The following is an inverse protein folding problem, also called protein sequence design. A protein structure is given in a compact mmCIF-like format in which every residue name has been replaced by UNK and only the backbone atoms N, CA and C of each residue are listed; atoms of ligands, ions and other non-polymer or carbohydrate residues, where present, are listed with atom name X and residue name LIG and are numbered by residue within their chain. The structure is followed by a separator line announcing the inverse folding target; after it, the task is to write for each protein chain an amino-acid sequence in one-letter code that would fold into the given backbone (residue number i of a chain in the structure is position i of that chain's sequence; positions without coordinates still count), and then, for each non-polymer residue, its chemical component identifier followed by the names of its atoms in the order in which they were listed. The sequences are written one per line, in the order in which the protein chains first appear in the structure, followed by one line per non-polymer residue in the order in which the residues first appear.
data_IF_502860686057
#
_entry.id   IF_502860686057
#
_cell.length_a   1.000
_cell.length_b   1.000
_cell.length_c   1.000
_cell.angle_alpha   90.00
_cell.angle_beta   90.00
_cell.angle_gamma   90.00
#
_symmetry.space_group_name_H-M   'P 1'
#
loop_
_entity.id
_entity.type
_entity.pdbx_description
1 polymer ?
#
# COMPACT_ATOMS: atom_id res chain seq x y z
N UNK A 1 -3.06 7.52 6.75
CA UNK A 1 -4.81 9.24 6.03
C UNK A 1 -4.78 9.48 7.62
N UNK A 2 -5.29 10.40 7.56
CA UNK A 2 -5.21 11.42 8.99
C UNK A 2 -6.73 11.98 8.95
N UNK A 3 -6.63 13.99 9.55
CA UNK A 3 -7.71 14.03 8.88
C UNK A 3 -8.42 14.38 7.44
N UNK A 4 -7.02 14.12 6.69
CA UNK A 4 -6.95 14.48 4.93
C UNK A 4 -6.55 13.01 4.81
N UNK A 5 -6.79 12.30 3.45
CA UNK A 5 -5.97 11.26 3.09
C UNK A 5 -5.14 11.80 1.80
N UNK A 6 -3.99 11.31 1.59
CA UNK A 6 -2.47 11.33 1.38
C UNK A 6 -2.19 10.31 0.55
N UNK A 7 -1.41 10.64 -0.13
CA UNK A 7 -0.73 9.18 -1.39
C UNK A 7 0.43 9.27 -0.86
N UNK A 8 1.33 8.15 -0.39
CA UNK A 8 2.34 7.73 -0.41
C UNK A 8 3.07 7.34 -1.69
N UNK A 9 2.28 6.47 -1.87
CA UNK A 9 2.74 5.15 -3.04
C UNK A 9 1.78 5.17 -4.14
N UNK A 10 2.04 5.24 -5.75
CA UNK A 10 1.25 5.01 -6.44
C UNK A 10 1.54 2.78 -6.27
N UNK A 11 0.33 2.33 -6.96
CA UNK A 11 0.61 1.12 -7.12
C UNK A 11 2.24 0.78 -7.82
N UNK A 12 2.95 -0.35 -7.40
CA UNK A 12 4.19 -0.73 -7.66
C UNK A 12 4.52 -2.12 -7.31
N UNK A 13 5.18 -2.68 -8.58
CA UNK A 13 5.77 -4.24 -7.35
C UNK A 13 7.07 -4.28 -7.03
N UNK A 14 7.67 -2.98 -7.41
CA UNK A 14 9.12 -2.27 -6.36
C UNK A 14 8.94 -2.36 -5.27
N UNK A 15 9.21 -3.09 -4.54
CA UNK A 15 8.79 -3.05 -2.95
C UNK A 15 10.01 -2.15 -2.46
N UNK A 16 11.38 -2.41 -2.98
CA UNK A 16 12.47 -1.91 -2.66
C UNK A 16 12.19 0.08 -2.52
N UNK A 17 11.45 0.44 -3.20
CA UNK A 17 10.79 2.19 -3.78
C UNK A 17 10.04 2.07 -2.68
N UNK A 18 9.18 1.43 -2.30
CA UNK A 18 7.70 1.57 -1.21
C UNK A 18 8.35 1.31 0.13
N UNK A 19 9.48 0.94 0.60
CA UNK A 19 10.12 0.73 0.98
C UNK A 19 10.73 2.04 1.76
N UNK A 20 11.92 2.45 0.91
CA UNK A 20 12.27 4.09 1.20
C UNK A 20 11.06 5.10 0.87
N UNK A 21 9.95 5.28 0.17
CA UNK A 21 8.92 6.12 1.03
C UNK A 21 8.49 5.82 2.40
N UNK A 22 7.99 4.45 3.09
CA UNK A 22 7.81 4.26 3.90
C UNK A 22 8.44 4.73 5.16
N UNK A 23 9.81 4.90 4.60
CA UNK A 23 11.16 5.17 5.98
C UNK A 23 10.71 6.85 5.83
N UNK A 24 10.65 7.66 4.75
CA UNK A 24 10.44 8.76 4.82
C UNK A 24 8.74 9.65 5.52
N UNK A 25 8.22 8.50 6.04
CA UNK A 25 6.88 8.76 6.65
C UNK A 25 7.42 9.32 8.20
N UNK A 26 7.15 10.69 8.70
CA UNK A 26 6.91 11.27 10.02
C UNK A 26 5.25 11.60 10.63
N UNK A 27 5.25 11.52 12.05
CA UNK A 27 3.34 11.84 12.75
C UNK A 27 4.06 13.42 12.14
N UNK A 28 2.22 13.88 11.79
CA UNK A 28 2.33 15.22 12.26
C UNK A 28 2.56 16.03 10.95
N UNK A 29 2.87 15.12 9.71
CA UNK A 29 2.65 16.07 8.16
C UNK A 29 1.44 16.22 7.86
N UNK A 30 0.14 15.87 8.44
CA UNK A 30 -1.16 15.94 7.98
C UNK A 30 -1.66 16.62 9.01
N UNK A 31 -2.91 16.79 8.57
CA UNK A 31 -3.99 17.88 9.80
C UNK A 31 -4.30 16.44 11.03
N UNK A 32 -4.77 16.74 12.29
CA UNK A 32 -5.19 15.96 12.61
C UNK A 32 -6.14 15.38 12.48
N UNK A 33 -6.94 13.96 13.08
CA UNK A 33 -8.34 13.56 12.81
C UNK A 33 -7.71 11.92 11.58
N UNK A 34 -9.44 11.54 11.61
CA UNK A 34 -9.50 10.18 10.70
C UNK A 34 -10.40 9.86 10.08
N UNK A 35 -10.07 10.32 8.82
CA UNK A 35 -11.04 10.88 7.82
C UNK A 35 -11.29 9.12 6.94
N UNK A 36 -11.53 8.04 7.39
CA UNK A 36 -12.01 6.83 6.96
C UNK A 36 -12.65 6.55 5.46
N UNK A 37 -13.58 7.36 5.60
CA UNK A 37 -14.16 7.36 4.56
C UNK A 37 -13.86 8.31 3.50
N UNK A 38 -12.46 9.31 3.31
CA UNK A 38 -12.03 10.11 2.35
C UNK A 38 -10.93 8.99 2.12
N UNK A 39 -10.48 8.19 2.73
CA UNK A 39 -9.10 7.54 2.79
C UNK A 39 -9.32 6.31 1.90
N UNK A 40 -10.89 5.38 1.43
CA UNK A 40 -11.54 4.73 0.66
C UNK A 40 -12.02 5.24 -0.14
N UNK A 41 -12.67 6.47 -0.18
CA UNK A 41 -12.66 6.90 -1.49
C UNK A 41 -11.88 7.59 -2.64
N UNK A 42 -10.51 7.99 -1.66
CA UNK A 42 -9.28 8.11 -2.59
C UNK A 42 -8.77 6.84 -2.69
N UNK A 43 -8.97 5.89 -2.39
CA UNK A 43 -8.49 4.34 -2.60
C UNK A 43 -8.93 3.67 -3.59
N UNK A 44 -10.50 3.65 -3.32
CA UNK A 44 -11.36 3.20 -4.76
C UNK A 44 -11.19 3.84 -5.85
N UNK A 45 -10.90 4.96 -6.01
CA UNK A 45 -10.64 5.54 -7.08
C UNK A 45 -9.58 5.35 -7.72
N UNK A 46 -8.53 5.03 -7.01
CA UNK A 46 -7.04 4.51 -7.41
C UNK A 46 -7.13 3.25 -8.16
N UNK A 47 -7.24 2.47 -7.40
CA UNK A 47 -7.82 0.88 -7.61
C UNK A 47 -8.59 1.06 -9.01
N UNK A 48 -9.57 1.82 -9.07
CA UNK A 48 -10.34 1.65 -10.36
C UNK A 48 -9.80 2.52 -11.63
N UNK A 49 -8.59 3.04 -11.62
CA UNK A 49 -8.07 3.28 -12.73
C UNK A 49 -7.32 2.21 -13.47
N UNK A 50 -6.97 1.08 -12.50
CA UNK A 50 -5.96 0.11 -12.81
C UNK A 50 -6.69 -0.75 -13.27
N UNK A 51 -6.52 -1.81 -14.51
CA UNK A 51 -7.22 -3.27 -15.20
C UNK A 51 -6.52 -4.15 -14.80
N UNK A 52 -7.13 -4.90 -13.13
CA UNK A 52 -6.99 -5.91 -13.02
C UNK A 52 -7.95 -6.90 -12.29
N UNK A 53 -7.65 -8.16 -12.63
CA UNK A 53 -8.79 -8.86 -12.10
C UNK A 53 -9.24 -9.34 -10.98
N UNK A 54 -8.48 -9.13 -9.64
CA UNK A 54 -8.77 -8.65 -8.04
C UNK A 54 -8.56 -7.56 -7.95
N UNK A 55 -9.29 -6.71 -7.10
CA UNK A 55 -8.62 -5.40 -6.32
C UNK A 55 -9.65 -5.29 -5.30
N UNK A 56 -8.26 -5.34 -4.51
CA UNK A 56 -8.38 -5.33 -2.44
C UNK A 56 -7.96 -3.70 -2.16
N UNK A 57 -8.54 -3.94 -1.30
CA UNK A 57 -8.13 -2.60 -0.38
C UNK A 57 -8.20 -3.10 1.21
N UNK A 58 -6.64 -3.29 2.24
CA UNK A 58 -6.63 -3.16 3.28
C UNK A 58 -6.62 -2.37 4.43
N UNK A 59 -7.68 -1.48 4.95
CA UNK A 59 -7.49 -0.48 5.47
C UNK A 59 -7.18 -0.44 7.20
N UNK A 60 -5.95 -0.08 7.93
CA UNK A 60 -5.45 -0.06 8.96
C UNK A 60 -5.98 1.11 9.72
N UNK A 61 -6.35 0.89 10.92
CA UNK A 61 -6.65 1.86 11.69
C UNK A 61 -6.96 1.84 13.48
N UNK A 62 -6.23 2.87 13.91
CA UNK A 62 -6.87 2.60 15.66
C UNK A 62 -7.35 3.46 15.92
N UNK A 63 -8.23 3.93 15.27
CA UNK A 63 -9.49 4.90 15.70
C UNK A 63 -10.57 5.34 15.50
N UNK A 64 -11.37 6.11 15.47
CA UNK A 64 -12.90 6.15 14.83
C UNK A 64 -12.91 7.28 13.94
N UNK A 65 -13.70 7.10 12.78
CA UNK A 65 -13.73 8.05 11.95
C UNK A 65 -14.49 9.68 12.50
N UNK A 66 -13.64 10.37 12.78
CA UNK A 66 -14.06 11.82 13.25
C UNK A 66 -14.00 13.23 12.37
N UNK A 67 -13.41 12.82 11.24
CA UNK A 67 -12.66 13.65 9.88
C UNK A 67 -13.36 12.94 8.94
N UNK A 68 -13.68 14.31 8.03
CA UNK A 68 -13.65 14.12 6.62
C UNK A 68 -14.96 14.35 6.12
N UNK A 69 -15.29 14.64 4.93
CA UNK A 69 -16.81 15.26 4.57
C UNK A 69 -17.71 13.82 3.81
N UNK A 70 -17.36 12.30 4.08
CA UNK A 70 -17.38 10.88 3.40
C UNK A 70 -17.92 10.41 4.56
N UNK A 71 -18.46 9.48 4.85
CA UNK A 71 -19.30 8.91 5.36
C UNK A 71 -18.41 7.09 5.13
N UNK A 72 -17.82 6.62 6.13
CA UNK A 72 -16.99 5.14 6.07
C UNK A 72 -18.31 4.03 4.82
N UNK A 73 -19.17 4.25 5.50
CA UNK A 73 -20.44 3.34 4.96
C UNK A 73 -20.47 3.83 3.52
N UNK A 74 -20.71 4.76 3.37
CA UNK A 74 -21.63 5.14 1.81
C UNK A 74 -20.15 5.13 0.73
N UNK A 75 -18.57 5.13 1.55
CA UNK A 75 -17.28 4.83 0.75
C UNK A 75 -17.03 3.60 0.44
N UNK A 76 -18.23 2.70 1.53
CA UNK A 76 -17.95 0.93 1.27
C UNK A 76 -18.64 0.44 0.20
N UNK A 77 -20.08 1.38 0.28
CA UNK A 77 -20.84 0.83 -1.13
C UNK A 77 -20.58 1.04 -2.51
N UNK A 78 -19.71 2.72 -2.51
CA UNK A 78 -19.16 2.67 -3.70
C UNK A 78 -17.79 1.82 -3.84
N UNK A 79 -17.49 1.60 -3.34
CA UNK A 79 -16.11 -0.09 -3.46
C UNK A 79 -16.79 -0.98 -3.96
N UNK A 80 -17.77 -1.10 -3.37
CA UNK A 80 -18.52 -2.78 -3.58
C UNK A 80 -19.74 -2.49 -4.58
N UNK A 81 -19.58 -1.73 -5.77
CA UNK A 81 -19.92 -1.24 -6.88
C UNK A 81 -19.08 -1.24 -8.09
N UNK A 82 -18.10 -1.36 -7.45
CA UNK A 82 -16.72 -1.26 -8.15
C UNK A 82 -15.90 -2.27 -8.15
N UNK A 83 -16.43 -3.43 -7.32
CA UNK A 83 -16.20 -4.57 -7.25
C UNK A 83 -14.77 -5.00 -6.51
N UNK A 84 -14.74 -3.67 -5.71
CA UNK A 84 -13.37 -3.88 -4.30
C UNK A 84 -13.72 -4.40 -3.00
N UNK A 85 -12.74 -5.37 -2.96
CA UNK A 85 -12.90 -5.94 -1.33
C UNK A 85 -12.11 -5.04 -0.31
N UNK A 86 -12.68 -5.06 0.73
CA UNK A 86 -12.00 -3.60 1.75
C UNK A 86 -11.83 -4.48 3.34
N UNK A 87 -10.67 -5.15 3.44
CA UNK A 87 -10.21 -5.34 4.76
C UNK A 87 -10.25 -4.65 5.71
N UNK A 88 -10.46 -5.01 6.65
CA UNK A 88 -10.66 -3.38 7.62
C UNK A 88 -9.37 -4.32 8.86
N UNK A 89 -8.51 -3.48 9.76
CA UNK A 89 -7.95 -4.19 10.36
C UNK A 89 -7.85 -2.98 11.59
N UNK A 90 -8.43 -3.43 12.75
CA UNK A 90 -8.45 -2.62 13.98
C UNK A 90 -7.40 -2.74 14.74
N UNK A 91 -6.19 -1.86 14.76
CA UNK A 91 -4.91 -1.98 15.52
C UNK A 91 -5.61 -1.37 16.98
N UNK A 92 -4.58 -2.30 18.15
CA UNK A 92 -4.87 -1.54 19.42
C UNK A 92 -5.09 -2.63 20.39
N UNK A 93 -4.75 -2.45 21.72
CA UNK A 93 -4.79 -3.00 22.75
C UNK A 93 -6.49 -3.07 22.97
N UNK A 94 -7.75 -3.59 23.62
CA UNK A 94 -8.61 -3.45 24.32
C UNK A 94 -8.26 -3.12 25.77
N UNK A 95 -9.32 -1.86 26.01
CA UNK A 95 -8.77 -1.16 27.45
C UNK A 95 -8.50 0.22 27.48
N UNK A 96 -7.93 0.62 28.33
CA UNK A 96 -7.77 1.96 28.17
C UNK A 96 -6.43 1.98 27.88
N UNK A 97 -5.98 3.09 27.38
CA UNK A 97 -4.42 3.75 27.40
C UNK A 97 -4.18 5.39 27.99
N UNK A 98 -3.27 5.44 28.35
CA UNK A 98 -2.71 6.92 29.12
C UNK A 98 -2.35 7.74 27.44
N UNK A 99 -3.62 8.51 27.53
CA UNK A 99 -3.85 9.57 26.42
C UNK A 99 -3.31 10.85 27.17
N UNK A 100 -2.76 11.80 26.25
CA UNK A 100 -2.20 13.19 26.44
C UNK A 100 -3.52 13.87 26.58
N UNK A 101 -4.02 14.74 27.36
CA UNK A 101 -4.71 15.04 27.58
C UNK A 101 -4.37 16.58 28.30
N UNK A 102 -5.15 18.03 27.28
CA UNK A 102 -4.49 19.22 28.00
C UNK A 102 -5.67 19.53 28.86
N UNK A 103 -4.97 20.14 30.37
CA UNK A 103 -6.25 20.51 31.00
C UNK A 103 -6.90 21.53 30.68
N UNK A 104 -8.00 22.65 31.42
CA UNK A 104 -8.44 23.92 30.78
C UNK A 104 -6.82 24.67 31.35
N UNK A 105 -6.28 24.89 32.22
CA UNK A 105 -4.89 25.40 32.48
C UNK A 105 -3.74 25.10 31.57
N UNK A 106 -4.05 24.56 30.46
CA UNK A 106 -2.79 24.17 29.46
C UNK A 106 -1.81 23.12 29.68
N UNK A 107 -1.82 22.46 31.18
CA UNK A 107 -1.46 21.49 31.66
C UNK A 107 -1.52 19.78 30.89
N UNK A 108 -0.72 19.34 30.27
CA UNK A 108 -0.49 18.06 29.90
C UNK A 108 -0.62 16.84 30.71
N UNK A 109 -1.96 16.04 30.91
CA UNK A 109 -2.01 14.80 32.11
C UNK A 109 -2.42 14.00 31.28
N UNK A 110 -1.87 12.77 31.54
CA UNK A 110 -1.78 11.37 31.05
C UNK A 110 -3.07 10.89 31.75
N UNK A 111 -4.50 11.16 31.18
CA UNK A 111 -5.49 10.48 31.49
C UNK A 111 -5.72 8.90 30.61
N UNK A 112 -6.22 8.08 31.32
CA UNK A 112 -5.84 6.76 31.14
C UNK A 112 -7.76 6.65 30.22
N UNK A 113 -7.61 6.78 28.95
CA UNK A 113 -9.06 6.79 28.32
C UNK A 113 -9.14 5.58 27.73
N UNK A 114 -10.38 5.19 27.65
CA UNK A 114 -10.67 3.83 26.68
C UNK A 114 -10.26 4.28 25.42
N UNK A 115 -9.69 3.20 24.89
CA UNK A 115 -8.76 2.89 23.63
C UNK A 115 -10.35 3.11 22.83
N UNK A 116 -11.03 4.17 21.74
CA UNK A 116 -12.20 4.07 21.15
C UNK A 116 -12.06 3.05 19.75
N UNK A 117 -12.38 2.09 19.05
CA UNK A 117 -11.77 1.99 18.16
C UNK A 117 -13.69 1.24 17.64
N UNK A 118 -13.89 2.14 16.91
CA UNK A 118 -15.57 1.71 15.98
C UNK A 118 -15.09 0.31 15.04
N UNK A 119 -15.37 -0.69 15.84
CA UNK A 119 -15.38 -2.03 15.57
C UNK A 119 -16.62 -2.36 14.37
N UNK A 120 -17.91 -1.57 15.29
CA UNK A 120 -19.31 -1.74 13.99
C UNK A 120 -19.08 -1.36 13.14
N UNK A 121 -18.34 -0.08 12.69
CA UNK A 121 -18.21 0.52 11.75
C UNK A 121 -17.54 -0.54 10.80
N UNK A 122 -15.82 -0.67 11.37
CA UNK A 122 -15.37 -1.50 10.55
C UNK A 122 -15.69 -2.94 10.02
N UNK A 123 -16.46 -3.30 10.78
CA UNK A 123 -17.07 -4.66 10.54
C UNK A 123 -17.74 -4.72 9.70
N UNK A 124 -18.67 -3.91 9.38
CA UNK A 124 -19.81 -3.20 8.58
C UNK A 124 -19.43 -2.86 7.36
N UNK A 125 -18.28 -2.28 7.40
CA UNK A 125 -17.60 -2.01 5.98
C UNK A 125 -16.82 -3.38 5.04
N UNK A 126 -16.07 -3.90 5.89
CA UNK A 126 -15.73 -4.96 5.38
C UNK A 126 -17.07 -5.80 5.31
N UNK A 127 -17.61 -6.42 5.51
CA UNK A 127 -18.83 -6.81 5.48
C UNK A 127 -19.88 -6.33 4.39
N UNK A 128 -19.56 -5.39 3.90
CA UNK A 128 -20.62 -4.66 3.20
C UNK A 128 -19.87 -5.38 1.30
N UNK A 129 -18.55 -5.17 1.79
CA UNK A 129 -17.62 -5.36 0.26
C UNK A 129 -17.22 -6.53 0.27
N UNK A 130 -17.83 -7.24 0.93
CA UNK A 130 -17.60 -9.23 0.89
C UNK A 130 -15.99 -9.38 1.34
N UNK A 131 -15.66 -8.51 2.59
CA UNK A 131 -13.91 -9.25 2.96
C UNK A 131 -14.25 -9.09 4.39
N UNK A 132 -13.33 -9.11 5.59
CA UNK A 132 -13.31 -9.77 6.80
C UNK A 132 -12.68 -8.52 7.84
N UNK A 133 -13.39 -8.73 8.80
CA UNK A 133 -12.99 -7.05 9.45
C UNK A 133 -11.74 -8.14 10.49
N UNK A 134 -10.61 -7.30 10.58
CA UNK A 134 -9.63 -8.36 11.98
C UNK A 134 -9.30 -7.20 13.00
N UNK A 135 -8.32 -7.78 14.00
CA UNK A 135 -8.30 -7.18 15.34
C UNK A 135 -6.79 -7.64 15.60
N UNK A 136 -5.86 -6.55 15.35
CA UNK A 136 -4.26 -6.66 15.42
C UNK A 136 -4.02 -5.57 17.03
N UNK A 137 -3.67 -6.82 17.85
CA UNK A 137 -3.39 -6.58 19.60
C UNK A 137 -1.59 -6.05 18.68
N UNK A 138 -1.06 -6.32 18.13
CA UNK A 138 0.46 -6.60 18.36
C UNK A 138 0.98 -7.06 17.02
N UNK A 139 2.30 -7.02 16.61
CA UNK A 139 2.65 -7.28 15.31
C UNK A 139 2.46 -8.41 14.65
N UNK A 140 2.78 -9.50 15.63
CA UNK A 140 2.72 -11.16 15.57
C UNK A 140 1.42 -11.20 14.90
N UNK A 141 0.33 -10.66 15.64
CA UNK A 141 -1.37 -11.09 15.20
C UNK A 141 -1.49 -10.13 13.80
N UNK A 142 -0.46 -9.11 13.24
CA UNK A 142 -0.98 -8.37 12.29
C UNK A 142 -0.29 -9.29 11.22
N UNK A 143 0.70 -9.82 10.99
CA UNK A 143 1.57 -10.67 10.37
C UNK A 143 0.43 -12.08 10.22
N UNK A 144 0.12 -12.39 10.91
CA UNK A 144 -0.88 -13.82 10.57
C UNK A 144 -2.57 -13.35 9.79
N UNK A 145 -2.78 -12.10 10.57
CA UNK A 145 -3.72 -11.78 9.85
C UNK A 145 -3.43 -11.33 8.15
N UNK A 146 -2.17 -10.87 7.88
CA UNK A 146 -1.57 -10.88 6.39
C UNK A 146 -1.51 -11.92 5.93
N UNK A 147 -0.81 -13.29 6.80
CA UNK A 147 -1.14 -13.98 6.05
C UNK A 147 -2.24 -14.79 5.66
N UNK A 148 -3.28 -14.63 6.04
CA UNK A 148 -4.67 -15.21 5.98
C UNK A 148 -5.25 -14.61 4.82
N UNK A 149 -5.05 -13.18 4.48
CA UNK A 149 -5.42 -12.58 3.62
C UNK A 149 -4.80 -13.05 2.45
N UNK A 150 -3.64 -13.09 2.33
CA UNK A 150 -3.03 -13.60 1.21
C UNK A 150 -3.51 -15.08 0.69
N UNK A 151 -3.84 -15.72 1.87
CA UNK A 151 -4.33 -17.18 1.73
C UNK A 151 -5.63 -16.91 0.73
N UNK A 152 -6.92 -16.26 1.29
CA UNK A 152 -8.21 -16.25 0.61
C UNK A 152 -7.75 -15.40 -0.84
N UNK A 153 -7.07 -14.47 -0.76
CA UNK A 153 -6.72 -13.15 -2.06
C UNK A 153 -5.86 -14.16 -2.86
N UNK A 154 -5.48 -15.17 -2.71
CA UNK A 154 -4.42 -15.47 -4.57
C UNK A 154 -4.51 -15.89 -5.29
N UNK A 155 -4.64 -14.63 -6.04
CA UNK A 155 -4.72 -14.99 -7.26
C UNK A 155 -3.66 -14.84 -8.34
N UNK A 156 -3.70 -16.13 -8.91
CA UNK A 156 -1.99 -16.71 -9.83
C UNK A 156 -1.75 -15.22 -10.62
N UNK A 157 -1.03 -14.79 -10.22
CA UNK A 157 -0.46 -13.57 -11.22
C UNK A 157 0.78 -13.65 -11.98
N UNK A 158 0.45 -14.61 -13.05
CA UNK A 158 1.89 -14.14 -14.28
C UNK A 158 2.55 -12.84 -14.13
N UNK A 159 3.61 -12.31 -13.77
CA UNK A 159 4.15 -11.54 -13.85
C UNK A 159 4.66 -11.37 -15.22
N UNK A 160 4.25 -10.80 -16.17
CA UNK A 160 5.50 -10.05 -17.18
C UNK A 160 6.79 -9.47 -17.05
N UNK A 161 7.43 -9.63 -16.22
CA UNK A 161 8.89 -8.77 -15.78
C UNK A 161 9.44 -8.34 -17.32
N UNK A 162 9.15 -7.09 -17.81
CA UNK A 162 9.83 -6.64 -18.35
C UNK A 162 11.56 -6.59 -17.99
N UNK A 163 12.38 -7.49 -18.46
CA UNK A 163 13.61 -6.99 -18.07
C UNK A 163 14.31 -6.52 -19.57
N UNK A 164 14.29 -5.05 -18.98
CA UNK A 164 15.12 -4.54 -20.47
C UNK A 164 16.65 -5.26 -20.27
N UNK A 165 16.70 -6.12 -20.94
CA UNK A 165 17.91 -6.41 -21.86
C UNK A 165 18.72 -5.56 -22.28
N UNK A 166 19.46 -4.47 -21.80
CA UNK A 166 20.74 -3.86 -22.40
C UNK A 166 21.93 -4.93 -23.45
N UNK A 167 21.23 -4.71 -24.59
CA UNK A 167 21.66 -6.05 -25.80
C UNK A 167 23.15 -5.01 -25.83
N UNK A 168 24.24 -5.47 -24.77
CA UNK A 168 26.01 -5.15 -25.48
C UNK A 168 26.55 -5.91 -26.18
N UNK A 169 25.59 -7.01 -26.94
CA UNK A 169 26.36 -7.82 -27.92
C UNK A 169 26.09 -7.33 -29.42
N UNK A 170 25.62 -5.99 -29.88
CA UNK A 170 25.91 -5.15 -30.91
C UNK A 170 27.10 -4.69 -31.32
N UNK A 171 27.86 -4.28 -29.67
CA UNK A 171 29.00 -3.63 -29.78
C UNK A 171 30.16 -4.88 -30.29
N UNK A 172 29.69 -6.45 -29.22
CA UNK A 172 30.67 -7.55 -29.70
C UNK A 172 31.17 -7.64 -31.13
N UNK A 173 29.83 -8.04 -31.59
CA UNK A 173 29.47 -8.13 -33.08
C UNK A 173 30.37 -7.08 -34.11
N UNK A 174 30.76 -6.04 -33.69
CA UNK A 174 31.08 -5.14 -34.53
C UNK A 174 32.70 -5.19 -34.11
N UNK A 175 33.05 -5.40 -32.90
CA UNK A 175 34.59 -5.76 -32.87
C UNK A 175 35.11 -6.74 -33.03
N UNK A 176 34.25 -8.15 -33.28
CA UNK A 176 34.51 -9.29 -34.22
C UNK A 176 34.38 -8.93 -35.87
N UNK A 177 33.62 -8.29 -36.16
CA UNK A 177 33.25 -7.95 -37.75
C UNK A 177 34.72 -7.25 -38.37
N UNK A 178 35.04 -6.48 -37.00
CA UNK A 178 36.39 -5.36 -37.58
C UNK A 178 37.34 -6.38 -37.52
N UNK A 179 37.87 -7.29 -36.46
CA UNK A 179 38.71 -8.12 -36.15
C UNK A 179 39.01 -8.81 -37.84
N UNK A 180 38.25 -9.60 -38.16
CA UNK A 180 38.10 -10.52 -39.24
C UNK A 180 38.82 -9.69 -40.89
N UNK A 181 37.85 -8.47 -40.62
CA UNK A 181 38.36 -7.55 -41.77
C UNK A 181 39.42 -7.06 -41.83
N UNK A 182 40.39 -6.61 -40.37
CA UNK A 182 41.43 -6.48 -40.65
C UNK A 182 42.40 -7.70 -41.01
N UNK A 183 41.93 -9.03 -40.01
CA UNK A 183 42.88 -9.66 -40.65
C UNK A 183 42.82 -10.48 -42.34
N UNK A 184 41.44 -10.38 -42.74
CA UNK A 184 41.45 -9.93 -44.28
C UNK A 184 42.12 -9.30 -45.57
N UNK A 185 42.63 -8.31 -44.31
CA UNK A 185 43.22 -6.96 -45.44
C UNK A 185 45.05 -7.38 -45.14
N UNK A 186 45.23 -7.78 -44.22
CA UNK A 186 46.77 -8.26 -43.64
C UNK A 186 46.97 -9.58 -44.46
N UNK A 187 46.34 -10.93 -44.29
CA UNK A 187 46.76 -11.37 -45.72
C UNK A 187 46.42 -11.16 -46.57
N UNK A 188 45.87 -10.63 -47.37
CA UNK A 188 46.07 -10.00 -48.89
C UNK A 188 47.21 -9.22 -48.86
N UNK A 189 47.60 -8.66 -48.03
CA UNK A 189 49.29 -8.04 -48.04
C UNK A 189 50.41 -8.92 -48.05
N UNK A 190 50.01 -10.27 -47.51
CA UNK A 190 51.23 -11.41 -46.85
C UNK A 190 50.95 -12.57 -48.39
N UNK A 191 50.21 -12.25 -48.97
CA UNK A 191 50.70 -13.13 -50.52
C UNK A 191 51.64 -11.95 -51.43
N UNK A 192 53.12 -13.30 -51.79
CA UNK A 192 54.48 -12.42 -51.92
C UNK A 192 54.32 -11.79 -52.76
#
# INVERSE_FOLDING_TARGET
FAGRPYLISPLTLDHNWLRKRLESLSIGMIEDGTAIGSAIGTGTKRLNDQKSKSRIMILLTDGMNNAGKVPPLTAAEAARALGIKIYTIGAGTRGHAPTPVIDAFGRKRLVNMKVDIDENTLTRVAEMTGATYFRATDTASLEKIYDEINKMETTTRSIKQFEHYRELFGLLIGLSLFCIVADMILQRRRIP
#
